data_IF_345148347798
#
_entry.id   IF_345148347798
#
_cell.length_a   1.000
_cell.length_b   1.000
_cell.length_c   1.000
_cell.angle_alpha   90.00
_cell.angle_beta   90.00
_cell.angle_gamma   90.00
#
_symmetry.space_group_name_H-M   'P 1'
#
loop_
_entity.id
_entity.type
_entity.pdbx_description
1 polymer ?
#
# COMPACT_ATOMS: atom_id res chain seq x y z
N UNK A 1 17.47 -20.54 -7.75
CA UNK A 1 16.13 -20.00 -7.92
C UNK A 1 15.43 -19.25 -7.45
N UNK A 2 15.96 -18.55 -8.06
CA UNK A 2 15.41 -16.90 -7.61
C UNK A 2 13.83 -16.47 -7.79
N UNK A 3 13.55 -16.66 -6.85
CA UNK A 3 12.30 -16.19 -6.52
C UNK A 3 12.33 -14.84 -6.59
N UNK A 4 11.96 -14.04 -7.82
CA UNK A 4 11.89 -12.96 -8.05
C UNK A 4 10.30 -12.78 -7.46
N UNK A 5 10.34 -11.56 -6.80
CA UNK A 5 8.51 -11.65 -6.65
C UNK A 5 8.28 -10.96 -7.67
N UNK A 6 6.82 -11.58 -7.93
CA UNK A 6 5.70 -11.06 -9.01
C UNK A 6 6.00 -8.96 -9.13
N UNK A 7 5.33 -8.69 -10.37
CA UNK A 7 5.23 -7.58 -10.17
C UNK A 7 4.26 -6.96 -9.73
N UNK A 8 3.55 -7.93 -9.55
CA UNK A 8 2.17 -7.16 -8.03
C UNK A 8 2.78 -6.79 -6.85
N UNK A 9 4.15 -8.00 -6.54
CA UNK A 9 4.38 -7.59 -5.51
C UNK A 9 5.43 -6.41 -5.19
N UNK A 10 6.06 -6.06 -6.62
CA UNK A 10 7.14 -5.63 -6.66
C UNK A 10 6.25 -3.74 -6.64
N UNK A 11 5.30 -3.95 -7.08
CA UNK A 11 4.44 -2.80 -7.02
C UNK A 11 3.73 -2.26 -5.50
N UNK A 12 3.59 -3.33 -4.99
CA UNK A 12 3.35 -3.30 -3.85
C UNK A 12 4.36 -2.54 -2.48
N UNK A 13 5.48 -2.83 -2.94
CA UNK A 13 6.76 -2.79 -2.13
C UNK A 13 6.87 -1.09 -2.75
N UNK A 14 6.83 -0.86 -3.90
CA UNK A 14 6.85 0.46 -4.35
C UNK A 14 5.51 1.77 -3.39
N UNK A 15 4.63 1.06 -3.93
CA UNK A 15 3.88 1.82 -3.26
C UNK A 15 3.90 2.22 -1.58
N UNK A 16 4.53 1.47 -1.01
CA UNK A 16 4.75 1.84 0.44
C UNK A 16 5.77 2.22 0.81
N UNK A 17 6.35 2.04 0.02
CA UNK A 17 7.82 3.31 0.12
C UNK A 17 7.12 4.57 0.06
N UNK A 18 6.55 4.64 -1.52
CA UNK A 18 6.07 6.35 -1.54
C UNK A 18 4.99 7.05 -0.70
N UNK A 19 4.29 5.81 -0.02
CA UNK A 19 3.35 6.36 0.90
C UNK A 19 4.39 6.79 2.26
N UNK A 20 5.15 6.04 2.68
CA UNK A 20 5.82 6.18 4.13
C UNK A 20 6.60 7.44 3.48
N UNK A 21 7.20 8.22 2.76
CA UNK A 21 7.79 8.80 1.96
C UNK A 21 6.98 9.72 1.77
N UNK A 22 6.27 9.69 1.79
CA UNK A 22 4.68 10.73 1.65
C UNK A 22 4.36 11.49 2.98
N UNK A 23 4.27 10.15 3.90
CA UNK A 23 4.32 10.75 5.54
C UNK A 23 5.07 11.43 5.84
N UNK A 24 6.68 10.83 5.81
CA UNK A 24 7.95 11.45 6.30
C UNK A 24 7.86 13.21 5.84
N UNK A 25 7.29 13.41 4.77
CA UNK A 25 7.00 14.64 4.11
C UNK A 25 6.21 15.69 5.02
N UNK A 26 4.98 14.77 5.09
CA UNK A 26 3.36 15.93 5.48
C UNK A 26 4.15 15.72 7.14
N UNK A 27 4.73 15.28 7.82
CA UNK A 27 5.67 15.11 9.02
C UNK A 27 6.52 16.50 9.02
N UNK A 28 7.08 17.25 8.38
CA UNK A 28 7.54 18.17 8.41
C UNK A 28 7.18 19.18 8.63
N UNK A 29 5.50 19.54 7.88
CA UNK A 29 4.81 20.35 8.52
C UNK A 29 3.93 20.26 9.71
N UNK A 30 3.89 19.30 10.49
CA UNK A 30 3.32 18.90 11.66
C UNK A 30 2.99 20.10 12.66
N UNK A 31 3.97 21.01 12.36
CA UNK A 31 4.05 22.74 13.06
C UNK A 31 3.68 23.72 12.29
N UNK A 32 3.42 23.49 10.97
CA UNK A 32 3.38 24.38 10.64
C UNK A 32 2.50 25.42 10.81
N UNK A 33 2.52 26.33 10.81
CA UNK A 33 0.91 27.24 11.50
C UNK A 33 0.15 27.22 9.98
N UNK A 34 0.68 27.01 8.97
CA UNK A 34 -0.21 27.11 7.47
C UNK A 34 -0.79 25.78 7.26
N UNK A 35 -0.46 25.06 8.07
CA UNK A 35 -1.21 23.90 8.26
C UNK A 35 -0.70 23.01 7.09
N UNK A 36 -0.95 21.49 6.77
CA UNK A 36 -0.82 20.57 6.25
C UNK A 36 -0.74 20.91 4.11
N UNK A 37 0.23 20.81 3.73
CA UNK A 37 -0.21 20.83 1.90
C UNK A 37 -0.80 19.90 1.60
N UNK A 38 -2.44 20.46 0.91
CA UNK A 38 -3.22 19.26 0.54
C UNK A 38 -2.90 18.60 -0.51
N UNK A 39 -2.00 18.34 -1.67
CA UNK A 39 -1.36 17.83 -2.49
C UNK A 39 -0.36 16.59 -2.00
N UNK A 40 -0.27 17.18 -0.71
CA UNK A 40 1.42 15.86 0.01
C UNK A 40 -0.52 15.25 1.06
N UNK A 41 -1.12 15.22 1.39
CA UNK A 41 -2.48 14.73 1.57
C UNK A 41 -3.20 13.94 1.04
N UNK A 42 -3.97 14.50 -0.74
CA UNK A 42 -3.73 13.53 -1.35
C UNK A 42 -3.14 12.69 -2.00
N UNK A 43 -1.73 13.02 -1.38
CA UNK A 43 -1.00 12.06 -2.34
C UNK A 43 -0.79 10.55 -1.08
N UNK A 44 -0.96 10.89 -0.47
CA UNK A 44 -1.05 9.70 0.98
C UNK A 44 -2.07 9.28 0.94
N UNK A 45 -3.26 9.59 0.45
CA UNK A 45 -4.71 9.26 0.29
C UNK A 45 -4.44 7.97 -0.93
N UNK A 46 -4.61 8.50 -1.83
CA UNK A 46 -4.26 8.06 -3.25
C UNK A 46 -3.47 7.10 -3.45
N UNK A 47 -2.54 7.03 -2.46
CA UNK A 47 -1.16 6.23 -2.38
C UNK A 47 -2.04 4.54 -1.42
N UNK A 48 -2.75 5.24 -0.41
CA UNK A 48 -3.27 3.88 0.81
C UNK A 48 -4.17 3.12 -0.29
N UNK A 49 -5.07 3.93 -0.60
CA UNK A 49 -6.36 3.63 -1.79
C UNK A 49 -5.46 2.38 -3.05
N UNK A 50 -4.48 3.11 -3.55
CA UNK A 50 -4.23 2.33 -4.61
C UNK A 50 -3.34 1.12 -3.69
N UNK A 51 -2.54 1.14 -2.71
CA UNK A 51 -1.77 -0.15 -1.77
C UNK A 51 -2.81 -0.88 -1.22
N UNK A 52 -4.27 -0.24 -1.06
CA UNK A 52 -5.13 -1.93 -0.91
C UNK A 52 -5.86 -1.98 -1.51
N UNK A 53 -6.16 -1.93 -2.73
CA UNK A 53 -6.36 -2.28 -4.36
C UNK A 53 -5.01 -3.42 -4.49
N UNK A 54 -3.98 -2.75 -4.19
CA UNK A 54 -2.98 -3.99 -4.90
C UNK A 54 -2.94 -5.14 -3.72
N UNK A 55 -3.54 -4.84 -2.41
CA UNK A 55 -3.08 -5.74 -1.36
C UNK A 55 -4.28 -6.89 -1.35
N UNK A 56 -5.40 -6.24 -2.12
CA UNK A 56 -7.03 -7.51 -2.68
C UNK A 56 -6.38 -8.08 -3.49
N UNK A 57 -5.70 -7.46 -4.24
CA UNK A 57 -5.34 -8.40 -5.75
C UNK A 57 -4.80 -9.65 -5.19
N UNK A 58 -3.71 -8.97 -4.37
CA UNK A 58 -2.84 -10.48 -3.83
C UNK A 58 -3.66 -11.50 -3.24
N UNK A 59 -4.24 -11.05 -2.40
CA UNK A 59 -5.15 -11.98 -1.55
C UNK A 59 -6.11 -12.76 -2.32
N UNK A 60 -6.67 -12.14 -3.48
CA UNK A 60 -7.61 -12.87 -4.11
C UNK A 60 -6.56 -13.97 -4.95
N UNK A 61 -5.40 -14.03 -5.04
CA UNK A 61 -4.35 -14.89 -6.28
C UNK A 61 -3.83 -15.49 -5.02
N UNK A 62 -3.48 -15.14 -4.12
CA UNK A 62 -3.13 -16.27 -3.22
C UNK A 62 -3.71 -17.30 -2.30
N UNK A 63 -4.75 -16.98 -2.43
CA UNK A 63 -5.19 -17.95 -1.09
C UNK A 63 -5.63 -19.65 -1.31
N UNK A 64 -5.46 -19.19 -2.63
CA UNK A 64 -5.33 -20.79 -3.11
C UNK A 64 -4.28 -21.90 -2.75
N UNK A 65 -2.99 -21.03 -2.40
CA UNK A 65 -1.65 -21.58 -2.13
C UNK A 65 -1.95 -22.17 -1.13
N UNK A 66 -2.94 -21.41 0.07
CA UNK A 66 -3.17 -22.38 0.96
C UNK A 66 -4.11 -22.37 1.68
N UNK A 67 -4.15 -21.43 1.94
CA UNK A 67 -5.06 -21.89 3.10
C UNK A 67 -6.41 -21.28 2.62
N UNK A 68 -6.47 -21.96 1.58
CA UNK A 68 -7.45 -21.30 1.40
C UNK A 68 -8.35 -22.25 1.92
N UNK A 69 -8.44 -22.30 1.92
CA UNK A 69 -9.66 -22.99 2.45
C UNK A 69 -10.58 -22.57 3.08
N UNK A 70 -10.69 -22.77 3.86
CA UNK A 70 -11.18 -22.39 4.55
C UNK A 70 -12.01 -21.49 4.39
N UNK A 71 -12.34 -21.53 4.02
CA UNK A 71 -13.04 -20.53 4.44
C UNK A 71 -14.32 -21.14 4.56
N UNK A 72 -14.54 -20.90 5.45
CA UNK A 72 -15.54 -20.84 5.46
C UNK A 72 -16.37 -20.61 4.97
N UNK A 73 -16.83 -20.83 4.94
CA UNK A 73 -17.88 -20.58 4.66
C UNK A 73 -18.14 -20.88 4.90
N UNK A 74 -18.62 -20.69 5.11
CA UNK A 74 -19.04 -21.05 5.34
C UNK A 74 -19.69 -21.60 5.04
#
# INVERSE_FOLDING_TARGET
>A
MSEQPGPVHLLKARLEKARLEAIEALAKHADSAAGLPDDLLRRVTDLQIALMAVRDEIEQHEPHLGHGGERPMA
#
